data_IF_744111614988
#
_entry.id   IF_744111614988
#
_cell.length_a   1.000
_cell.length_b   1.000
_cell.length_c   1.000
_cell.angle_alpha   90.00
_cell.angle_beta   90.00
_cell.angle_gamma   90.00
#
_symmetry.space_group_name_H-M   'P 1'
#
loop_
_entity.id
_entity.type
_entity.pdbx_description
1 polymer ?
#
# COMPACT_ATOMS: atom_id res chain seq x y z
N UNK A 1 6.70 -31.11 22.65
CA UNK A 1 7.30 -29.59 21.60
C UNK A 1 6.97 -28.47 22.04
N UNK A 2 7.23 -27.79 22.97
CA UNK A 2 7.34 -26.51 23.15
C UNK A 2 6.44 -25.70 22.50
N UNK A 3 5.22 -24.90 22.30
CA UNK A 3 4.32 -23.91 21.52
C UNK A 3 5.15 -22.86 20.83
N UNK A 4 6.23 -22.37 22.26
CA UNK A 4 6.91 -21.30 21.96
C UNK A 4 7.82 -20.85 21.49
N UNK A 5 8.55 -21.51 21.04
CA UNK A 5 10.10 -21.23 20.19
C UNK A 5 9.57 -20.48 19.11
N UNK A 6 8.87 -20.29 18.52
CA UNK A 6 8.61 -19.72 17.09
C UNK A 6 7.73 -18.74 17.36
N UNK A 7 7.31 -17.54 16.56
CA UNK A 7 6.39 -16.79 16.51
C UNK A 7 5.01 -17.49 15.47
N UNK A 8 3.90 -17.03 16.00
CA UNK A 8 3.15 -17.27 14.78
C UNK A 8 2.73 -16.58 13.65
N UNK A 9 1.99 -17.65 12.94
CA UNK A 9 2.43 -17.12 11.03
C UNK A 9 0.51 -16.59 11.16
N UNK A 10 0.03 -15.56 10.51
CA UNK A 10 -1.34 -15.16 10.35
C UNK A 10 -1.60 -15.82 8.73
N UNK A 11 -2.66 -16.15 8.55
CA UNK A 11 -3.69 -16.30 7.66
C UNK A 11 -4.50 -15.39 7.38
N UNK A 12 -5.25 -15.01 6.65
CA UNK A 12 -6.52 -14.29 5.99
C UNK A 12 -6.81 -14.10 5.03
N UNK A 13 -8.12 -14.22 4.45
CA UNK A 13 -9.18 -13.84 3.75
C UNK A 13 -9.02 -12.46 2.89
N UNK A 14 -8.84 -11.42 3.71
CA UNK A 14 -8.77 -9.61 3.77
C UNK A 14 -7.64 -9.82 2.91
N UNK A 15 -7.89 -8.60 1.59
CA UNK A 15 -6.87 -8.08 0.90
C UNK A 15 -5.51 -7.36 1.62
N UNK A 16 -5.59 -7.21 2.98
CA UNK A 16 -4.82 -6.39 3.86
C UNK A 16 -4.03 -7.62 4.54
N UNK A 17 -4.30 -8.75 4.82
CA UNK A 17 -3.67 -9.86 5.47
C UNK A 17 -2.15 -9.46 5.32
N UNK A 18 -1.73 -9.13 4.47
CA UNK A 18 -0.17 -8.92 4.03
C UNK A 18 0.38 -7.86 4.37
N UNK A 19 -0.29 -7.04 5.11
CA UNK A 19 0.14 -5.70 6.12
C UNK A 19 1.03 -6.09 6.99
N UNK A 20 0.76 -7.09 7.94
CA UNK A 20 1.02 -7.21 8.84
C UNK A 20 2.59 -7.84 8.99
N UNK A 21 3.49 -8.44 7.89
CA UNK A 21 4.75 -8.32 7.27
C UNK A 21 5.45 -6.97 7.01
N UNK A 22 4.92 -5.72 7.31
CA UNK A 22 5.25 -4.86 7.87
C UNK A 22 5.86 -4.71 9.29
N UNK A 23 5.06 -5.26 9.82
CA UNK A 23 5.30 -5.38 11.17
C UNK A 23 6.40 -6.68 12.00
N UNK A 24 7.13 -7.32 10.36
CA UNK A 24 7.37 -8.41 11.25
C UNK A 24 6.51 -9.62 11.37
N UNK A 25 5.57 -9.91 10.93
CA UNK A 25 4.27 -10.66 11.13
C UNK A 25 4.36 -11.42 10.49
N UNK A 26 4.95 -13.03 10.17
CA UNK A 26 4.34 -13.30 9.08
C UNK A 26 3.08 -13.77 8.30
N UNK A 27 2.90 -13.25 7.45
CA UNK A 27 1.05 -13.41 6.98
C UNK A 27 0.83 -13.32 5.46
N UNK A 28 -0.05 -14.44 4.67
CA UNK A 28 0.05 -14.33 4.06
C UNK A 28 -1.66 -14.51 3.83
N UNK A 29 -2.48 -14.19 2.07
CA UNK A 29 -3.41 -14.29 2.08
C UNK A 29 -3.96 -15.49 1.21
N UNK A 30 -5.09 -16.25 2.07
CA UNK A 30 -5.67 -17.44 1.49
C UNK A 30 -7.26 -17.29 1.08
N UNK A 31 -7.78 -18.05 0.53
CA UNK A 31 -8.66 -18.36 -0.46
C UNK A 31 -9.80 -18.82 1.14
N UNK A 32 -11.25 -18.82 1.07
CA UNK A 32 -12.35 -18.80 1.90
C UNK A 32 -12.12 -20.51 2.56
N UNK A 33 -11.70 -21.49 1.88
CA UNK A 33 -12.07 -22.75 1.89
C UNK A 33 -10.34 -22.92 3.02
N UNK A 34 -9.52 -23.02 2.25
CA UNK A 34 -8.13 -22.98 3.40
C UNK A 34 -8.17 -22.33 4.50
N UNK A 35 -9.10 -20.80 4.77
CA UNK A 35 -8.89 -19.91 6.03
C UNK A 35 -10.66 -20.79 7.05
N UNK A 36 -11.36 -22.01 6.60
CA UNK A 36 -12.16 -22.52 6.99
C UNK A 36 -11.80 -23.89 7.75
N UNK A 37 -10.47 -24.46 6.32
CA UNK A 37 -9.82 -25.23 7.02
C UNK A 37 -8.72 -25.26 8.29
N UNK A 38 -7.88 -24.08 8.64
CA UNK A 38 -7.33 -23.17 9.28
C UNK A 38 -7.96 -22.99 10.60
N UNK A 39 -9.18 -22.21 10.49
CA UNK A 39 -10.24 -22.21 11.47
C UNK A 39 -10.62 -23.57 12.70
N UNK A 40 -10.61 -24.89 11.67
CA UNK A 40 -10.91 -26.05 12.10
C UNK A 40 -9.61 -27.18 12.31
N UNK A 41 -8.94 -26.23 12.71
CA UNK A 41 -7.20 -26.64 13.00
C UNK A 41 -6.99 -27.70 12.25
N UNK A 42 -7.32 -27.59 10.69
CA UNK A 42 -6.73 -28.63 9.93
C UNK A 42 -5.44 -28.27 9.70
N UNK A 43 -4.46 -28.73 8.87
CA UNK A 43 -3.04 -28.67 8.25
C UNK A 43 -2.97 -27.84 6.89
N UNK A 44 -2.74 -26.95 7.11
CA UNK A 44 -2.04 -26.29 5.29
C UNK A 44 -0.84 -27.11 4.65
N UNK A 45 -0.84 -27.11 3.85
CA UNK A 45 0.21 -27.53 3.38
C UNK A 45 0.88 -26.97 2.40
N UNK A 46 2.28 -26.40 2.42
CA UNK A 46 2.69 -25.26 1.34
C UNK A 46 4.25 -26.09 1.37
N UNK A 47 4.73 -25.71 0.13
CA UNK A 47 5.93 -26.12 -0.30
C UNK A 47 6.81 -25.03 0.05
N UNK A 48 8.04 -25.37 1.00
CA UNK A 48 8.90 -24.63 1.22
C UNK A 48 9.45 -23.52 0.20
N UNK A 49 9.07 -21.89 0.40
CA UNK A 49 8.92 -21.22 -0.56
C UNK A 49 10.77 -20.75 -0.56
N UNK A 50 11.12 -20.43 -2.06
CA UNK A 50 12.04 -20.11 -2.56
C UNK A 50 12.06 -18.00 -2.03
N UNK A 51 13.10 -17.59 -1.53
CA UNK A 51 13.02 -16.05 -0.63
C UNK A 51 14.17 -14.88 -1.63
N UNK A 52 13.53 -14.28 -2.26
CA UNK A 52 14.23 -12.95 -2.97
C UNK A 52 14.53 -12.21 -2.12
N UNK A 53 15.80 -11.82 -1.85
CA UNK A 53 16.47 -10.63 -1.21
C UNK A 53 15.84 -9.62 -2.05
N UNK A 54 15.40 -8.58 -1.09
CA UNK A 54 15.29 -7.04 -1.64
C UNK A 54 15.70 -6.20 -1.30
N UNK A 55 17.29 -5.52 -1.62
CA UNK A 55 17.96 -4.69 -0.97
C UNK A 55 17.78 -3.16 -1.19
N UNK A 56 17.16 -2.43 0.35
CA UNK A 56 16.96 -1.02 -0.19
C UNK A 56 18.04 -0.58 0.46
N UNK A 57 18.41 0.79 -0.38
CA UNK A 57 19.45 2.00 0.44
C UNK A 57 19.17 3.21 0.34
N UNK A 58 19.69 4.29 0.89
CA UNK A 58 19.73 5.47 -0.04
C UNK A 58 18.07 5.76 0.73
N UNK A 59 17.72 6.77 1.10
CA UNK A 59 16.36 7.34 0.80
C UNK A 59 15.45 8.22 0.25
N UNK A 60 14.05 7.97 -0.03
CA UNK A 60 13.26 8.56 -0.56
C UNK A 60 13.92 10.01 -0.66
N UNK A 61 14.00 11.11 -2.00
CA UNK A 61 13.68 11.97 -1.87
C UNK A 61 12.63 13.34 -1.33
N UNK A 62 12.86 14.33 -1.84
CA UNK A 62 11.65 15.08 -1.43
C UNK A 62 10.81 15.74 -2.48
N UNK A 63 9.62 15.23 -2.29
CA UNK A 63 8.27 15.50 -3.01
C UNK A 63 8.18 13.71 -3.44
N UNK A 64 8.88 13.01 -3.26
CA UNK A 64 8.33 11.63 -3.51
C UNK A 64 7.43 10.71 -2.08
N UNK A 65 6.53 9.74 -2.38
CA UNK A 65 6.42 9.18 -1.26
C UNK A 65 6.43 7.81 -1.16
N UNK A 66 5.93 7.08 -0.18
CA UNK A 66 6.34 5.82 0.12
C UNK A 66 5.66 4.80 -1.16
N UNK A 67 3.95 5.41 -2.41
CA UNK A 67 3.20 4.72 -2.66
C UNK A 67 4.24 4.76 -4.31
N UNK A 68 5.04 5.87 -4.72
CA UNK A 68 6.09 6.16 -5.77
C UNK A 68 7.31 4.70 -5.42
N UNK A 69 7.76 4.51 -4.18
CA UNK A 69 8.32 3.75 -4.05
C UNK A 69 7.56 1.84 -4.59
N UNK A 70 7.01 2.07 -3.88
CA UNK A 70 5.81 0.72 -4.13
C UNK A 70 5.17 0.34 -5.56
N UNK A 71 5.23 1.02 -6.33
CA UNK A 71 4.89 0.90 -7.54
C UNK A 71 6.03 0.83 -8.38
N UNK A 72 7.43 0.99 -8.04
CA UNK A 72 8.80 1.03 -8.78
C UNK A 72 9.36 -0.78 -8.33
N UNK A 73 8.78 -0.81 -6.96
CA UNK A 73 8.98 -2.25 -6.17
C UNK A 73 8.21 -3.31 -7.16
N UNK A 74 7.26 -2.84 -7.23
CA UNK A 74 6.02 -3.88 -8.67
C UNK A 74 5.89 -4.14 -9.32
N UNK A 75 7.10 -2.92 -10.12
CA UNK A 75 7.39 -3.18 -11.61
C UNK A 75 8.69 -3.90 -11.48
N UNK A 76 9.44 -3.79 -10.93
CA UNK A 76 10.62 -4.86 -10.35
C UNK A 76 10.53 -6.21 -10.18
N UNK A 77 9.42 -6.31 -9.10
CA UNK A 77 9.29 -7.92 -8.89
C UNK A 77 8.64 -9.04 -9.66
N UNK A 78 7.32 -8.01 -10.55
CA UNK A 78 6.98 -8.77 -11.76
C UNK A 78 7.62 -8.87 -12.60
N UNK A 79 9.03 -8.06 -13.01
CA UNK A 79 9.81 -8.48 -14.35
C UNK A 79 11.03 -9.09 -13.52
N UNK A 80 10.89 -9.26 -12.61
CA UNK A 80 11.62 -10.93 -11.78
C UNK A 80 11.26 -12.11 -11.69
N UNK A 81 9.73 -11.73 -11.66
CA UNK A 81 9.26 -12.99 -11.28
C UNK A 81 9.26 -13.74 -10.20
N UNK A 82 8.38 -13.16 -9.24
CA UNK A 82 8.56 -13.83 -7.88
C UNK A 82 6.82 -14.48 -7.60
N UNK A 83 6.19 -15.42 -8.54
CA UNK A 83 4.88 -16.12 -7.74
C UNK A 83 5.27 -17.08 -7.00
N UNK A 84 4.44 -17.19 -6.13
CA UNK A 84 5.12 -18.33 -5.06
C UNK A 84 6.07 -18.30 -4.49
N UNK A 85 6.77 -17.26 -4.26
CA UNK A 85 7.85 -16.73 -3.74
C UNK A 85 7.86 -15.92 -2.45
N UNK A 86 8.70 -15.67 -1.47
CA UNK A 86 8.55 -15.02 -0.10
C UNK A 86 9.78 -13.41 -0.90
N UNK A 87 9.14 -12.72 -0.43
CA UNK A 87 10.62 -11.25 -0.45
C UNK A 87 10.62 -10.94 0.80
N UNK A 88 12.18 -10.96 1.19
CA UNK A 88 12.36 -10.18 2.04
C UNK A 88 13.22 -9.02 2.09
N UNK A 89 12.76 -8.20 2.50
CA UNK A 89 13.14 -6.53 2.11
C UNK A 89 14.45 -6.49 3.59
N UNK A 90 15.55 -5.80 3.17
CA UNK A 90 16.75 -5.50 4.01
C UNK A 90 17.88 -4.44 3.38
N UNK A 91 18.26 -4.22 3.86
CA UNK A 91 19.28 -3.12 3.80
C UNK A 91 19.23 -1.69 4.22
N UNK A 92 20.25 -0.82 4.69
CA UNK A 92 20.11 0.50 5.24
C UNK A 92 19.41 1.29 5.12
N UNK A 93 18.52 1.65 3.91
CA UNK A 93 17.20 2.14 3.52
C UNK A 93 16.31 1.85 4.40
N UNK A 94 15.96 0.77 4.80
CA UNK A 94 15.04 0.45 6.20
C UNK A 94 14.96 1.51 7.22
N UNK A 95 16.43 2.10 7.60
CA UNK A 95 16.44 3.23 8.74
C UNK A 95 15.73 4.71 8.26
N UNK A 96 15.50 4.83 6.82
CA UNK A 96 15.02 5.76 6.26
C UNK A 96 13.40 5.52 6.37
N UNK A 97 12.84 4.45 6.25
CA UNK A 97 11.19 4.06 5.67
C UNK A 97 10.85 3.43 7.34
N UNK A 98 9.34 4.55 7.52
CA UNK A 98 8.31 4.33 8.10
C UNK A 98 7.79 3.08 8.29
N UNK A 99 7.10 2.56 9.16
CA UNK A 99 6.48 1.16 9.53
C UNK A 99 5.51 1.19 8.29
N UNK A 100 4.77 2.72 8.51
CA UNK A 100 3.45 3.03 7.55
C UNK A 100 4.21 2.60 6.10
N UNK A 101 4.75 2.78 5.39
CA UNK A 101 5.24 2.53 4.02
C UNK A 101 5.49 0.81 3.93
N UNK A 102 6.87 0.41 5.34
CA UNK A 102 6.69 -0.93 5.27
C UNK A 102 5.46 -1.94 4.76
N UNK A 103 4.38 -0.97 5.71
CA UNK A 103 3.34 -1.80 5.41
C UNK A 103 2.38 -1.51 4.48
N UNK A 104 2.69 -0.69 3.57
CA UNK A 104 2.19 -0.51 2.10
C UNK A 104 2.83 -1.75 1.25
N UNK A 105 4.28 -1.80 1.22
CA UNK A 105 4.76 -2.59 0.71
C UNK A 105 4.63 -4.13 0.55
N UNK A 106 4.52 -3.93 1.93
CA UNK A 106 3.82 -5.94 2.40
C UNK A 106 2.44 -6.19 1.99
N UNK A 107 1.48 -5.36 1.96
CA UNK A 107 0.68 -5.06 1.76
C UNK A 107 0.26 -5.36 -0.21
N UNK A 108 0.80 -5.06 -0.46
CA UNK A 108 0.80 -5.07 -2.83
C UNK A 108 1.69 -6.12 -2.63
N UNK A 109 1.56 -7.00 -1.55
CA UNK A 109 2.62 -8.62 -2.64
C UNK A 109 1.47 -9.42 -3.36
N UNK A 110 0.43 -9.61 -3.38
CA UNK A 110 -0.42 -9.97 -4.56
C UNK A 110 -0.13 -9.16 -6.02
N UNK A 111 0.26 -7.58 -5.55
CA UNK A 111 0.55 -6.46 -6.92
C UNK A 111 1.65 -7.01 -7.42
N UNK A 112 2.95 -7.37 -6.48
CA UNK A 112 4.00 -8.10 -7.30
C UNK A 112 4.10 -9.21 -7.61
N UNK A 113 3.26 -10.09 -7.00
CA UNK A 113 3.02 -11.41 -6.96
C UNK A 113 3.89 -12.26 -6.68
N UNK A 114 4.19 -11.64 -5.28
CA UNK A 114 4.90 -12.96 -4.12
C UNK A 114 3.47 -13.19 -3.09
N UNK A 115 3.88 -14.38 -2.81
CA UNK A 115 3.10 -14.94 -1.12
C UNK A 115 2.98 -13.42 0.05
N UNK A 116 4.32 -13.31 -0.18
CA UNK A 116 4.65 -11.92 1.12
C UNK A 116 5.67 -10.98 1.13
N UNK A 117 5.74 -10.24 1.13
CA UNK A 117 6.51 -9.11 1.29
C UNK A 117 7.03 -9.07 2.57
N UNK A 118 8.36 -9.58 3.26
CA UNK A 118 8.39 -9.54 4.45
C UNK A 118 9.52 -8.05 5.09
N UNK A 119 9.13 -7.68 6.15
CA UNK A 119 10.47 -6.91 7.03
C UNK A 119 10.50 -6.92 8.26
N UNK A 120 11.99 -7.00 8.43
CA UNK A 120 12.35 -7.40 9.85
C UNK A 120 12.17 -6.93 10.98
N UNK A 121 12.20 -7.40 12.61
CA UNK A 121 12.21 -6.64 13.64
C UNK A 121 13.07 -5.90 13.76
N UNK A 122 13.10 -4.26 13.95
CA UNK A 122 14.11 -3.08 14.51
C UNK A 122 13.28 -2.33 15.55
N UNK A 123 14.34 -0.99 15.56
CA UNK A 123 13.68 0.20 16.41
C UNK A 123 12.44 0.96 15.48
N UNK A 124 11.88 0.45 14.57
CA UNK A 124 11.20 1.11 13.73
C UNK A 124 9.36 0.36 14.37
N UNK A 125 9.69 -0.66 14.45
CA UNK A 125 8.82 -1.99 14.66
C UNK A 125 8.48 -1.07 16.55
N UNK A 126 9.24 -1.12 17.17
CA UNK A 126 9.26 -0.67 18.54
C UNK A 126 8.32 0.50 19.00
N UNK A 127 8.85 1.72 18.02
CA UNK A 127 8.49 2.80 17.48
C UNK A 127 6.90 2.86 17.13
N UNK A 128 6.40 1.91 16.35
CA UNK A 128 5.14 2.13 15.68
C UNK A 128 4.06 1.00 16.88
N UNK A 129 4.94 0.10 17.69
CA UNK A 129 4.01 -0.64 18.85
C UNK A 129 3.95 0.72 20.16
N UNK A 130 4.52 1.48 19.94
CA UNK A 130 4.24 2.55 21.26
C UNK A 130 3.50 3.65 20.63
N UNK A 131 3.90 4.04 19.71
CA UNK A 131 2.83 4.95 18.57
C UNK A 131 0.81 4.11 19.13
N UNK A 132 0.92 3.34 18.37
CA UNK A 132 -0.40 2.32 18.89
C UNK A 132 -0.83 1.63 20.02
N UNK A 133 -0.09 2.23 21.09
CA UNK A 133 -0.90 2.47 22.69
C UNK A 133 -0.26 0.69 23.27
N UNK A 134 0.83 0.15 22.54
CA UNK A 134 1.14 -0.74 23.51
C UNK A 134 1.84 -0.46 24.60
N UNK A 135 1.68 -1.31 25.87
CA UNK A 135 2.65 -0.88 26.90
C UNK A 135 3.90 -1.26 26.99
N UNK A 136 4.86 -0.37 27.56
CA UNK A 136 6.32 -0.36 27.35
C UNK A 136 6.55 -1.82 28.26
N UNK A 137 6.06 -2.69 28.81
CA UNK A 137 6.37 -4.27 29.32
C UNK A 137 6.21 -4.72 28.22
N UNK A 138 5.16 -4.51 26.98
CA UNK A 138 5.07 -5.36 25.82
C UNK A 138 5.93 -5.00 25.03
N UNK A 139 6.44 -4.08 24.76
CA UNK A 139 7.68 -3.20 23.86
C UNK A 139 8.83 -4.07 24.46
N UNK A 140 8.90 -3.82 25.18
CA UNK A 140 10.53 -4.68 25.75
C UNK A 140 10.24 -6.18 25.91
N UNK A 141 8.95 -6.63 26.23
CA UNK A 141 9.11 -8.03 25.56
C UNK A 141 9.61 -9.08 24.58
N UNK A 142 8.69 -7.93 23.57
CA UNK A 142 9.32 -8.04 21.50
C UNK A 142 10.61 -7.56 21.62
N UNK A 143 11.05 -6.80 22.12
CA UNK A 143 12.72 -6.51 22.08
C UNK A 143 13.75 -7.52 22.34
N UNK A 144 13.43 -8.34 23.58
CA UNK A 144 14.05 -9.17 24.55
C UNK A 144 13.95 -10.50 23.75
N UNK A 145 12.85 -10.93 23.58
CA UNK A 145 12.14 -11.63 22.19
C UNK A 145 12.82 -11.93 21.21
N UNK A 146 13.06 -10.93 20.40
CA UNK A 146 13.39 -10.61 18.82
C UNK A 146 14.96 -10.94 18.87
N UNK A 147 15.53 -10.17 19.33
CA UNK A 147 16.59 -10.59 20.15
C UNK A 147 17.53 -11.72 20.44
N UNK A 148 16.84 -12.13 21.50
CA UNK A 148 17.33 -13.53 21.81
C UNK A 148 16.81 -15.06 21.25
N UNK A 149 16.11 -14.74 20.05
CA UNK A 149 15.75 -15.54 19.15
C UNK A 149 16.43 -15.43 17.80
N UNK A 150 17.26 -13.90 17.42
CA UNK A 150 18.37 -13.91 16.16
C UNK A 150 16.97 -13.20 15.33
N UNK A 151 15.85 -12.35 15.92
CA UNK A 151 14.87 -12.34 14.64
C UNK A 151 14.72 -10.57 14.68
N UNK A 152 15.80 -10.06 15.42
CA UNK A 152 16.40 -8.75 15.34
C UNK A 152 17.16 -8.15 14.12
N UNK A 153 17.40 -7.80 13.48
CA UNK A 153 17.89 -6.80 12.29
C UNK A 153 18.86 -6.25 12.85
N UNK A 154 20.16 -6.82 12.27
CA UNK A 154 22.00 -6.51 12.35
C UNK A 154 21.97 -5.97 11.42
N UNK A 155 23.46 -4.90 11.45
CA UNK A 155 23.61 -3.97 10.27
C UNK A 155 24.59 -4.83 9.40
N UNK A 156 25.28 -6.16 10.39
CA UNK A 156 25.72 -7.25 9.25
C UNK A 156 24.78 -7.85 8.98
N UNK A 157 23.62 -8.42 8.72
CA UNK A 157 23.03 -9.36 8.42
C UNK A 157 23.00 -9.40 6.72
N UNK A 158 23.39 -10.34 6.64
CA UNK A 158 23.52 -11.08 4.98
C UNK A 158 23.03 -11.88 4.98
N UNK A 159 21.93 -12.57 4.42
CA UNK A 159 21.69 -13.94 4.53
C UNK A 159 21.86 -14.48 3.39
N UNK A 160 21.80 -15.73 2.75
CA UNK A 160 21.54 -16.30 1.61
C UNK A 160 20.20 -16.51 0.94
N UNK A 161 20.04 -15.65 0.31
CA UNK A 161 18.79 -15.85 -0.48
C UNK A 161 18.70 -16.65 -2.04
N UNK A 162 18.31 -17.22 -2.61
CA UNK A 162 17.75 -17.64 -3.56
C UNK A 162 17.92 -16.97 -4.92
N UNK A 163 18.16 -15.74 -4.87
CA UNK A 163 18.18 -14.34 -5.66
C UNK A 163 18.41 -13.18 -4.78
N UNK A 164 18.58 -12.46 -5.66
CA UNK A 164 18.77 -10.96 -4.87
C UNK A 164 18.34 -9.74 -6.20
N UNK A 165 18.01 -8.47 -5.37
CA UNK A 165 17.50 -7.54 -5.82
C UNK A 165 18.38 -6.25 -5.60
N UNK A 166 18.36 -5.53 -6.06
CA UNK A 166 18.77 -4.16 -5.35
C UNK A 166 18.06 -2.64 -5.83
N UNK A 167 17.77 -2.36 -5.14
CA UNK A 167 17.11 -0.52 -4.95
C UNK A 167 17.24 0.74 -4.16
N UNK A 168 17.99 1.61 -4.65
CA UNK A 168 18.44 2.38 -4.30
C UNK A 168 17.18 4.07 -4.22
N UNK A 169 16.45 4.11 -2.97
CA UNK A 169 15.39 4.86 -2.96
C UNK A 169 15.70 6.19 -3.16
N UNK A 170 16.75 6.91 -3.63
CA UNK A 170 17.11 8.23 -3.92
C UNK A 170 16.99 8.09 -5.68
N UNK A 171 16.84 6.91 -6.36
CA UNK A 171 16.32 7.34 -7.52
C UNK A 171 14.99 6.99 -8.06
N UNK A 172 13.76 7.02 -6.96
CA UNK A 172 12.83 6.81 -6.98
C UNK A 172 12.17 8.51 -7.59
N UNK A 173 11.47 8.64 -8.44
CA UNK A 173 10.65 9.84 -8.56
C UNK A 173 8.75 9.80 -8.25
N UNK A 174 8.44 10.57 -8.52
CA UNK A 174 6.80 10.80 -8.76
C UNK A 174 6.25 9.84 -9.64
N UNK A 175 5.38 8.87 -9.84
CA UNK A 175 5.16 8.26 -10.58
C UNK A 175 3.31 7.71 -10.30
N UNK A 176 2.80 7.13 -11.33
CA UNK A 176 1.75 6.63 -11.83
C UNK A 176 1.43 5.23 -12.05
N UNK A 177 0.65 3.87 -12.25
CA UNK A 177 0.56 2.96 -12.50
C UNK A 177 -0.65 3.05 -13.51
N UNK A 178 -0.67 1.72 -14.78
CA UNK A 178 -1.57 1.47 -15.56
C UNK A 178 -1.57 2.20 -16.58
N UNK A 179 -2.36 2.19 -17.91
CA UNK A 179 -3.66 1.72 -17.71
C UNK A 179 -4.10 0.70 -17.37
N UNK A 180 -3.72 -0.80 -17.67
CA UNK A 180 -4.09 -2.42 -17.48
C UNK A 180 -3.72 -2.35 -16.40
N UNK A 181 -2.29 -2.83 -15.61
CA UNK A 181 -2.16 -3.35 -14.56
C UNK A 181 -1.04 -3.15 -13.43
N UNK A 182 -1.20 -3.19 -12.17
CA UNK A 182 -0.35 -2.62 -11.55
C UNK A 182 1.09 -2.24 -11.68
N UNK A 183 1.58 -3.06 -12.86
CA UNK A 183 3.28 -3.18 -12.89
C UNK A 183 3.85 -1.98 -14.40
N UNK A 184 2.32 -1.41 -14.64
CA UNK A 184 2.74 -0.54 -15.82
C UNK A 184 3.12 0.76 -15.19
N UNK A 185 4.43 0.57 -15.03
CA UNK A 185 5.04 2.04 -14.12
C UNK A 185 5.21 3.06 -15.03
N UNK A 186 4.47 4.22 -14.96
CA UNK A 186 4.59 5.59 -15.69
C UNK A 186 5.37 6.40 -14.60
N UNK A 187 6.36 6.69 -15.14
CA UNK A 187 6.63 8.30 -14.22
C UNK A 187 5.67 9.46 -14.83
N UNK A 188 5.13 10.75 -13.40
CA UNK A 188 4.06 11.32 -14.02
C UNK A 188 4.70 12.71 -14.42
N UNK A 189 5.97 12.75 -14.81
CA UNK A 189 6.68 13.77 -15.46
C UNK A 189 6.32 13.39 -17.47
N UNK A 190 5.94 12.41 -17.54
CA UNK A 190 5.84 11.13 -18.77
C UNK A 190 4.32 10.81 -19.45
N UNK A 191 3.69 11.02 -18.17
CA UNK A 191 1.90 10.31 -17.97
C UNK A 191 1.23 11.20 -19.21
N UNK A 192 1.33 12.08 -19.84
CA UNK A 192 0.84 12.39 -20.58
C UNK A 192 1.72 11.71 -22.19
N UNK A 193 2.32 11.54 -22.30
CA UNK A 193 3.38 11.16 -23.50
C UNK A 193 2.53 10.16 -23.69
N UNK A 194 2.53 8.74 -22.79
CA UNK A 194 2.30 7.84 -22.20
C UNK A 194 1.24 7.29 -22.69
N UNK A 195 -0.18 8.63 -22.18
CA UNK A 195 -1.45 8.78 -22.48
C UNK A 195 -1.55 8.30 -23.95
N UNK A 196 -1.07 9.60 -24.29
CA UNK A 196 -1.35 9.45 -25.81
C UNK A 196 -0.76 8.35 -26.83
N UNK A 197 0.09 7.85 -26.64
CA UNK A 197 0.65 6.72 -26.70
C UNK A 197 0.17 5.36 -26.43
N UNK A 198 -0.39 5.22 -25.78
CA UNK A 198 -1.72 3.98 -25.07
C UNK A 198 -3.18 4.74 -26.39
N UNK A 199 -3.40 5.87 -26.47
CA UNK A 199 -4.69 5.59 -27.01
C UNK A 199 -4.69 5.25 -28.57
N UNK A 200 -3.31 5.53 -29.22
CA UNK A 200 -3.06 5.70 -30.44
C UNK A 200 -2.79 4.12 -30.82
N UNK A 201 -1.94 3.65 -29.91
CA UNK A 201 -1.27 2.00 -30.68
C UNK A 201 -1.94 0.86 -29.78
N UNK A 202 -2.57 1.23 -28.54
CA UNK A 202 -3.79 0.30 -28.05
C UNK A 202 -4.86 0.36 -28.29
N UNK A 203 -5.52 1.27 -27.37
CA UNK A 203 -7.21 1.87 -27.91
C UNK A 203 -7.84 2.08 -29.22
N UNK A 204 -6.73 2.98 -29.99
CA UNK A 204 -7.24 3.26 -31.43
C UNK A 204 -7.93 4.23 -31.48
N UNK A 205 -7.64 5.53 -30.37
CA UNK A 205 -9.30 6.06 -30.88
C UNK A 205 -8.79 7.63 -30.30
N UNK A 206 -9.46 7.96 -31.47
CA UNK A 206 -8.99 9.61 -31.64
C UNK A 206 -8.67 10.32 -30.07
N UNK A 207 -8.40 11.30 -30.27
CA UNK A 207 -8.24 11.71 -28.80
C UNK A 207 -8.47 13.23 -28.72
N UNK A 208 -9.09 13.94 -29.80
CA UNK A 208 -9.78 15.26 -29.99
C UNK A 208 -10.81 15.32 -30.11
N UNK A 209 -12.03 13.71 -30.77
CA UNK A 209 -13.26 14.01 -30.39
C UNK A 209 -13.80 14.15 -29.44
N UNK A 210 -14.60 15.49 -29.44
CA UNK A 210 -15.47 15.71 -28.20
C UNK A 210 -16.87 15.47 -28.78
N UNK A 211 -17.74 14.50 -27.32
CA UNK A 211 -18.94 13.85 -27.37
C UNK A 211 -19.78 15.04 -26.30
N UNK A 212 -21.08 15.87 -26.86
CA UNK A 212 -22.07 16.46 -26.47
C UNK A 212 -22.75 15.26 -25.02
N UNK A 213 -22.67 15.78 -23.84
CA UNK A 213 -22.74 14.98 -23.11
C UNK A 213 -24.66 15.37 -22.62
N UNK A 214 -25.72 14.24 -22.78
CA UNK A 214 -27.14 14.67 -23.12
C UNK A 214 -27.50 15.43 -21.66
N UNK A 215 -28.05 16.80 -21.51
CA UNK A 215 -28.89 17.37 -19.85
C UNK A 215 -27.90 18.15 -19.81
N UNK A 216 -26.57 18.31 -20.09
CA UNK A 216 -25.28 19.16 -19.45
C UNK A 216 -24.69 20.14 -21.11
N UNK A 217 -23.77 21.03 -20.02
CA UNK A 217 -23.43 22.03 -20.74
C UNK A 217 -21.69 22.10 -21.07
N UNK A 218 -21.48 20.63 -20.84
CA UNK A 218 -20.15 20.17 -20.95
C UNK A 218 -19.89 19.68 -22.09
N UNK A 219 -18.95 19.30 -22.69
CA UNK A 219 -18.71 18.17 -23.99
C UNK A 219 -17.57 17.09 -22.88
N UNK A 220 -17.69 15.84 -23.36
CA UNK A 220 -16.61 14.75 -23.14
C UNK A 220 -15.79 14.71 -23.85
N UNK A 221 -14.42 14.66 -23.88
CA UNK A 221 -13.36 13.67 -24.99
C UNK A 221 -12.41 12.55 -23.82
N UNK A 222 -11.42 11.86 -24.88
CA UNK A 222 -10.30 11.37 -24.15
C UNK A 222 -9.53 11.65 -23.38
N UNK A 223 -9.11 11.29 -22.06
CA UNK A 223 -8.36 12.17 -21.29
C UNK A 223 -8.50 12.88 -20.26
N UNK A 224 -9.93 12.70 -19.75
CA UNK A 224 -10.69 13.57 -19.25
C UNK A 224 -11.01 12.97 -17.26
N UNK A 225 -10.42 13.12 -16.73
CA UNK A 225 -10.51 12.13 -15.29
C UNK A 225 -11.96 12.20 -15.01
N UNK A 226 -12.50 11.06 -14.71
CA UNK A 226 -14.16 11.46 -14.39
C UNK A 226 -14.35 11.09 -13.38
N UNK A 227 -13.30 9.89 -12.58
CA UNK A 227 -12.99 9.28 -11.09
C UNK A 227 -11.68 10.12 -10.21
N UNK A 228 -11.97 10.55 -9.38
CA UNK A 228 -11.08 10.09 -8.86
C UNK A 228 -11.24 9.97 -7.01
N UNK A 229 -11.12 8.75 -6.81
CA UNK A 229 -11.18 8.13 -5.51
C UNK A 229 -9.92 8.11 -4.78
N UNK A 230 -10.34 8.04 -3.82
CA UNK A 230 -9.21 7.06 -2.16
C UNK A 230 -9.73 6.18 -2.00
N UNK A 231 -9.66 4.75 -2.33
CA UNK A 231 -10.41 3.75 -1.30
C UNK A 231 -9.84 3.07 -0.44
N UNK A 232 -10.38 2.50 0.25
CA UNK A 232 -9.96 1.21 1.26
C UNK A 232 -8.64 0.62 1.31
N UNK A 233 -7.80 0.75 -0.02
CA UNK A 233 -6.96 0.29 0.63
C UNK A 233 -5.32 0.95 1.58
N UNK A 234 -4.34 0.45 1.30
CA UNK A 234 -3.37 0.53 2.14
C UNK A 234 -2.78 1.82 2.28
N UNK A 235 -2.56 2.94 1.10
CA UNK A 235 -2.68 4.26 1.16
C UNK A 235 -3.41 4.72 2.26
N UNK A 236 -4.72 4.67 2.58
CA UNK A 236 -5.41 4.69 3.43
C UNK A 236 -5.20 5.13 4.90
N UNK A 237 -4.51 3.60 5.19
CA UNK A 237 -3.87 3.65 6.31
C UNK A 237 -2.49 4.30 6.98
N UNK A 238 -2.12 4.85 5.66
CA UNK A 238 -0.53 5.64 5.99
C UNK A 238 -0.97 7.34 5.92
N UNK A 239 -1.14 7.24 7.31
CA UNK A 239 -1.51 8.71 7.85
C UNK A 239 -0.58 9.96 7.50
N UNK A 240 0.23 9.69 6.91
CA UNK A 240 1.46 10.83 6.03
C UNK A 240 1.18 10.94 4.59
N UNK A 241 0.53 10.00 3.57
CA UNK A 241 -0.27 10.40 2.76
C UNK A 241 -1.54 10.64 2.87
N UNK A 242 -2.12 10.71 3.55
CA UNK A 242 -3.57 10.92 3.94
C UNK A 242 -4.04 12.17 4.38
N UNK A 243 -2.52 12.79 5.46
CA UNK A 243 -2.85 13.99 5.94
C UNK A 243 -2.06 15.35 4.67
N UNK A 244 -1.07 14.66 4.03
CA UNK A 244 -0.17 15.37 3.00
C UNK A 244 -1.73 15.58 1.53
N UNK A 245 -2.59 14.53 1.68
CA UNK A 245 -4.06 14.76 0.44
C UNK A 245 -4.75 15.81 1.50
N UNK A 246 -5.27 15.80 2.45
CA UNK A 246 -5.83 16.55 3.30
C UNK A 246 -5.13 18.07 2.91
N UNK A 247 -3.97 18.41 3.66
CA UNK A 247 -3.38 19.53 3.07
C UNK A 247 -3.14 20.37 1.70
N UNK A 248 -3.38 19.08 0.41
CA UNK A 248 -3.76 19.68 -0.66
C UNK A 248 -4.81 19.79 -0.70
N UNK A 249 -5.86 19.04 -0.72
CA UNK A 249 -7.62 19.69 -0.41
C UNK A 249 -7.58 21.06 0.18
N UNK A 250 -7.17 21.84 1.44
CA UNK A 250 -6.85 22.51 1.92
C UNK A 250 -6.42 23.65 1.20
N UNK A 251 -5.59 23.74 0.28
CA UNK A 251 -4.57 24.77 -0.19
C UNK A 251 -5.65 24.66 -1.85
N UNK A 252 -5.94 23.53 -2.11
CA UNK A 252 -7.38 23.48 -3.28
C UNK A 252 -8.02 25.27 -3.06
N UNK A 253 -8.42 24.33 -1.59
CA UNK A 253 -10.03 25.35 -1.44
C UNK A 253 -9.39 26.71 -1.40
N UNK A 254 -8.45 26.76 -0.33
CA UNK A 254 -7.77 28.38 -0.33
C UNK A 254 -7.79 28.93 -1.92
N UNK A 255 -7.22 28.49 -2.66
CA UNK A 255 -7.03 28.83 -3.84
C UNK A 255 -8.63 29.43 -4.78
N UNK A 256 -9.74 28.91 -3.85
CA UNK A 256 -10.81 28.33 -5.01
C UNK A 256 -11.16 27.54 -6.28
N UNK A 257 -10.45 26.30 -6.02
CA UNK A 257 -10.19 25.09 -6.85
C UNK A 257 -11.43 24.30 -6.99
N UNK A 258 -12.14 24.22 -7.49
CA UNK A 258 -13.67 22.80 -7.48
C UNK A 258 -13.33 21.65 -8.62
N UNK A 259 -13.57 20.55 -7.72
CA UNK A 259 -14.05 19.62 -9.37
C UNK A 259 -14.82 20.25 -10.33
N UNK A 260 -14.39 19.38 -11.31
CA UNK A 260 -15.50 19.37 -12.23
C UNK A 260 -16.73 18.98 -12.25
N UNK A 261 -17.76 19.36 -13.29
CA UNK A 261 -18.92 18.50 -12.76
C UNK A 261 -19.06 17.57 -13.46
N UNK A 262 -18.09 17.23 -13.61
CA UNK A 262 -17.85 15.46 -14.81
C UNK A 262 -17.53 14.28 -13.74
N UNK A 263 -16.39 15.17 -12.93
CA UNK A 263 -15.54 14.25 -11.95
C UNK A 263 -16.23 13.85 -10.64
N UNK A 264 -16.90 12.86 -10.50
CA UNK A 264 -16.47 12.03 -9.20
C UNK A 264 -15.72 11.60 -8.47
N UNK A 265 -15.62 12.11 -7.31
CA UNK A 265 -14.66 12.48 -6.23
C UNK A 265 -15.18 11.84 -5.02
N UNK A 266 -14.78 10.84 -4.34
CA UNK A 266 -14.92 9.86 -2.89
C UNK A 266 -13.68 9.24 -2.07
N UNK A 267 -13.96 9.66 -0.88
CA UNK A 267 -13.36 8.86 0.21
C UNK A 267 -13.48 7.94 0.82
N UNK A 268 -13.00 6.84 0.69
CA UNK A 268 -13.51 5.64 1.42
C UNK A 268 -12.30 5.02 2.33
N UNK A 269 -11.87 5.41 3.49
CA UNK A 269 -11.13 5.24 4.90
C UNK A 269 -11.66 3.37 5.24
N UNK A 270 -10.64 2.84 5.18
CA UNK A 270 -10.27 2.01 5.69
C UNK A 270 -10.29 1.36 6.75
N UNK A 271 -10.30 2.22 7.88
CA UNK A 271 -10.18 1.96 9.27
C UNK A 271 -10.87 3.87 9.74
N UNK A 272 -11.62 3.37 11.08
CA UNK A 272 -12.40 4.78 11.57
C UNK A 272 -10.95 5.63 12.34
N UNK A 273 -9.81 5.07 12.28
CA UNK A 273 -8.40 5.70 12.73
C UNK A 273 -8.16 6.88 11.49
N UNK A 274 -8.49 6.14 10.34
CA UNK A 274 -8.13 7.31 9.26
C UNK A 274 -9.55 8.75 9.19
N UNK A 275 -10.70 8.75 9.75
CA UNK A 275 -11.87 9.21 9.78
C UNK A 275 -10.64 10.29 11.41
N UNK A 276 -10.61 9.69 12.60
CA UNK A 276 -10.23 10.43 13.66
C UNK A 276 -9.04 11.22 13.33
N UNK A 277 -8.31 10.73 12.60
CA UNK A 277 -6.94 11.51 12.83
C UNK A 277 -7.27 12.99 11.26
N UNK A 278 -7.75 12.97 10.49
CA UNK A 278 -8.28 13.40 9.65
C UNK A 278 -9.18 14.86 10.05
N UNK A 279 -9.81 14.16 11.29
CA UNK A 279 -10.69 15.06 12.13
C UNK A 279 -9.79 16.20 12.99
N UNK A 280 -9.29 15.97 13.82
CA UNK A 280 -7.95 16.29 14.63
C UNK A 280 -7.44 17.20 14.20
N UNK A 281 -6.83 16.67 12.90
CA UNK A 281 -6.09 17.50 11.87
C UNK A 281 -6.74 18.88 11.73
N UNK A 282 -8.20 18.97 11.17
CA UNK A 282 -9.03 19.58 11.26
C UNK A 282 -8.82 19.78 9.42
N UNK A 283 -8.93 18.80 8.87
CA UNK A 283 -8.68 18.27 7.53
C UNK A 283 -10.14 17.89 6.49
N UNK A 284 -10.77 16.97 7.39
CA UNK A 284 -11.78 16.12 7.13
C UNK A 284 -12.83 17.31 6.09
N UNK A 285 -13.20 18.24 6.35
CA UNK A 285 -13.74 19.65 6.01
C UNK A 285 -13.18 20.06 4.26
N UNK A 286 -11.87 20.08 4.52
CA UNK A 286 -11.31 20.95 3.17
C UNK A 286 -11.46 19.53 2.03
N UNK A 287 -11.55 18.21 2.46
CA UNK A 287 -11.65 17.20 1.50
C UNK A 287 -13.29 17.15 0.96
N UNK A 288 -13.92 17.16 1.91
CA UNK A 288 -15.75 17.66 1.58
C UNK A 288 -15.92 18.74 0.73
N UNK A 289 -15.00 19.87 0.78
CA UNK A 289 -15.16 20.87 0.15
C UNK A 289 -15.28 20.77 -1.50
N UNK A 290 -14.03 19.58 -1.70
CA UNK A 290 -13.61 19.64 -2.94
C UNK A 290 -14.23 18.02 -3.42
N UNK A 291 -15.67 17.74 -2.83
CA UNK A 291 -16.25 16.50 -2.96
C UNK A 291 -15.44 15.28 -2.60
N UNK A 292 -14.47 15.10 -2.17
CA UNK A 292 -13.82 13.72 -1.76
C UNK A 292 -14.57 13.14 -0.48
N UNK A 293 -15.94 13.21 -0.05
CA UNK A 293 -17.38 12.83 0.74
C UNK A 293 -16.68 11.63 1.21
N UNK A 294 -16.40 11.33 2.35
CA UNK A 294 -16.24 10.27 3.12
C UNK A 294 -17.86 9.42 2.91
N UNK A 295 -17.69 7.75 3.15
CA UNK A 295 -18.76 7.34 2.42
C UNK A 295 -18.00 6.11 3.26
N UNK A 296 -19.15 6.45 4.79
CA UNK A 296 -19.03 5.39 5.82
C UNK A 296 -20.07 3.95 5.42
N UNK A 297 -20.22 4.15 4.31
CA UNK A 297 -21.29 2.85 3.96
C UNK A 297 -21.10 1.47 3.39
N UNK A 298 -19.59 1.53 3.27
CA UNK A 298 -19.16 -0.12 3.36
C UNK A 298 -19.37 -1.45 3.77
N UNK A 299 -20.05 -0.78 4.96
CA UNK A 299 -21.24 -2.20 5.53
C UNK A 299 -21.84 -2.19 4.84
N UNK A 300 -22.08 -3.43 4.09
CA UNK A 300 -23.77 -3.88 3.71
C UNK A 300 -24.41 -3.49 4.56
N UNK A 301 -25.41 -2.48 4.12
CA UNK A 301 -26.92 -2.87 5.21
C UNK A 301 -26.90 -4.02 5.74
N UNK A 302 -26.30 -4.57 6.74
CA UNK A 302 -27.42 -5.32 7.61
C UNK A 302 -28.74 -5.96 7.60
N UNK A 303 -29.44 -5.75 6.74
CA UNK A 303 -30.58 -5.51 7.08
C UNK A 303 -31.23 -6.84 7.64
N UNK A 304 -31.58 -6.53 9.12
CA UNK A 304 -31.66 -7.66 10.23
C UNK A 304 -33.60 -7.30 9.95
N UNK A 305 -34.19 -7.90 8.80
CA UNK A 305 -35.64 -8.54 8.99
C UNK A 305 -35.42 -9.45 10.02
N UNK A 306 -36.07 -8.61 10.95
CA UNK A 306 -36.69 -10.34 12.54
C UNK A 306 -38.11 -10.33 11.22
#
# INVERSE_FOLDING_TARGET
>A
MCIRDSPDTLVGTDSHTTMVNGMAVLGWGVGGIEAEAAMLGQPISMLIPEVVGFKLTGALTEGTTGTDLVLKIVELLREKGVVGKFVEFYGDGLDKLPLADRATIANMAPEYGATCGFFPIDNETLRYLRNTGRSEDRILLVEAYAKANNLWRHEDYSPIYTDRLHLNMGTIVPAISGPKRPQDYVRLDKAKDAFVKEMNETFKRPLDKQIAVEGENFKMCSGKVVIASITSCTNTSNPYVMIAAGLVARKAVELGLQSKPWVKTSLAPGSQVVSAYLDAADLQKDLDQIGSVSYTHLTLPTIYSV
#
